data_IF_583395572892
#
_entry.id   IF_583395572892
#
_cell.length_a   1.000
_cell.length_b   1.000
_cell.length_c   1.000
_cell.angle_alpha   90.00
_cell.angle_beta   90.00
_cell.angle_gamma   90.00
#
_symmetry.space_group_name_H-M   'P 1'
#
loop_
_entity.id
_entity.type
_entity.pdbx_description
1 polymer ?
#
# COMPACT_ATOMS: atom_id res chain seq x y z
N UNK A 1 -2.78 3.31 13.76
CA UNK A 1 -3.31 3.35 12.57
C UNK A 1 -4.10 4.30 12.37
N UNK A 2 -4.11 5.43 11.80
CA UNK A 2 -4.74 7.19 11.87
C UNK A 2 -4.88 6.97 10.32
N UNK A 3 -5.79 6.50 9.77
CA UNK A 3 -6.87 7.98 10.04
C UNK A 3 -8.37 6.70 9.62
N UNK A 4 -9.61 6.86 10.78
CA UNK A 4 -10.47 6.21 11.17
C UNK A 4 -11.66 7.40 10.12
N UNK A 5 -11.37 8.03 9.23
CA UNK A 5 -12.28 9.28 8.62
C UNK A 5 -11.79 9.43 7.01
N UNK A 6 -12.93 9.32 6.02
CA UNK A 6 -12.44 9.91 5.17
C UNK A 6 -13.15 12.06 5.15
N UNK A 7 -12.06 12.54 4.29
CA UNK A 7 -12.18 14.43 3.95
C UNK A 7 -11.85 14.15 2.56
N UNK A 8 -12.87 15.05 1.98
CA UNK A 8 -12.92 15.83 1.51
C UNK A 8 -13.09 16.96 1.23
N UNK A 9 -12.33 17.60 0.35
CA UNK A 9 -12.77 19.46 -0.04
C UNK A 9 -12.98 19.44 -1.28
N UNK A 10 -13.69 20.50 -1.61
CA UNK A 10 -14.19 21.52 -2.76
C UNK A 10 -14.25 22.65 -2.81
N UNK A 11 -13.53 22.92 -3.94
CA UNK A 11 -14.01 24.72 -4.23
C UNK A 11 -15.41 24.76 -5.00
N UNK A 12 -16.25 25.24 -5.05
CA UNK A 12 -17.79 25.46 -5.58
C UNK A 12 -17.94 27.14 -6.13
N UNK A 13 -17.91 27.47 -7.36
CA UNK A 13 -18.49 28.49 -7.41
C UNK A 13 -19.69 29.17 -7.15
N UNK A 14 -20.13 29.16 -5.86
CA UNK A 14 -21.01 30.04 -5.11
C UNK A 14 -20.84 30.38 -3.96
N UNK A 15 -21.41 31.29 -3.54
CA UNK A 15 -20.75 31.76 -2.12
C UNK A 15 -21.82 31.40 -0.83
N UNK A 16 -21.30 31.02 0.51
CA UNK A 16 -21.27 30.27 1.48
C UNK A 16 -22.94 29.97 1.66
N UNK A 17 -24.08 30.91 1.90
CA UNK A 17 -25.09 30.84 1.74
C UNK A 17 -25.83 29.68 0.97
N UNK A 18 -25.20 30.12 -0.27
CA UNK A 18 -26.03 29.17 -1.09
C UNK A 18 -25.53 27.81 -1.07
N UNK A 19 -24.43 27.50 -0.45
CA UNK A 19 -23.80 26.01 -0.69
C UNK A 19 -24.65 25.70 0.79
N UNK A 20 -25.31 26.22 1.91
CA UNK A 20 -25.62 25.99 3.22
C UNK A 20 -26.96 25.96 2.62
N UNK A 21 -28.00 26.35 1.95
CA UNK A 21 -29.25 26.53 1.98
C UNK A 21 -29.17 25.33 0.78
N UNK A 22 -28.37 24.62 0.16
CA UNK A 22 -28.07 23.52 -0.93
C UNK A 22 -27.88 22.17 0.11
N UNK A 23 -27.30 22.67 1.40
CA UNK A 23 -27.17 21.27 2.29
C UNK A 23 -28.33 21.19 3.52
N UNK A 24 -29.26 21.98 3.63
CA UNK A 24 -29.65 21.98 4.74
C UNK A 24 -31.82 22.13 3.82
N UNK A 25 -31.75 22.42 2.90
CA UNK A 25 -33.26 22.90 2.10
C UNK A 25 -33.10 21.08 1.54
N UNK A 26 -34.79 21.00 2.12
CA UNK A 26 -34.79 19.37 1.55
C UNK A 26 -34.99 19.05 -0.30
N UNK A 27 -35.51 20.40 -0.46
CA UNK A 27 -35.95 19.85 -2.19
C UNK A 27 -34.66 20.53 -2.74
N UNK A 28 -33.86 20.85 -1.94
CA UNK A 28 -32.30 20.95 -2.91
C UNK A 28 -31.39 19.58 -2.92
N UNK A 29 -31.77 18.98 -1.78
CA UNK A 29 -30.46 18.05 -1.16
C UNK A 29 -31.59 16.92 -2.00
N UNK A 30 -32.81 16.16 -2.81
CA UNK A 30 -33.40 15.39 -3.58
C UNK A 30 -32.29 15.96 -4.90
N UNK A 31 -31.79 16.89 -5.44
CA UNK A 31 -31.63 17.15 -6.72
C UNK A 31 -30.14 16.64 -6.93
N UNK A 32 -29.03 16.48 -5.91
CA UNK A 32 -28.11 15.85 -6.07
C UNK A 32 -27.53 14.66 -4.55
N UNK A 33 -28.18 14.78 -3.94
CA UNK A 33 -28.21 13.40 -2.82
C UNK A 33 -28.97 12.25 -2.93
N UNK A 34 -28.53 11.40 -4.27
CA UNK A 34 -28.83 10.18 -5.01
C UNK A 34 -30.65 10.33 -4.69
N UNK A 35 -31.43 11.22 -4.89
CA UNK A 35 -32.69 11.57 -4.65
C UNK A 35 -33.41 11.63 -3.01
N UNK A 36 -32.53 12.02 -2.51
CA UNK A 36 -33.06 12.05 -0.63
C UNK A 36 -33.66 13.61 -0.43
N UNK A 37 -34.40 13.44 0.65
CA UNK A 37 -34.88 14.51 0.82
C UNK A 37 -33.81 14.93 2.72
N UNK A 38 -33.57 15.99 2.51
CA UNK A 38 -33.44 16.05 4.39
C UNK A 38 -34.29 16.24 4.93
N UNK A 39 -34.76 15.67 6.03
CA UNK A 39 -36.23 16.10 6.66
C UNK A 39 -35.46 16.47 8.14
N UNK A 40 -35.36 17.85 8.54
CA UNK A 40 -34.90 18.40 9.87
C UNK A 40 -35.84 19.61 10.15
N UNK A 41 -35.55 19.71 11.49
CA UNK A 41 -36.17 20.89 12.24
C UNK A 41 -34.84 22.10 12.16
N UNK A 42 -33.51 21.54 11.83
CA UNK A 42 -31.97 22.25 11.25
C UNK A 42 -32.35 22.92 12.84
N UNK A 43 -32.33 22.22 14.36
CA UNK A 43 -32.33 22.43 15.49
C UNK A 43 -31.05 22.04 15.84
N UNK A 44 -30.09 22.28 16.74
CA UNK A 44 -28.99 21.61 17.95
C UNK A 44 -29.95 20.36 18.88
N UNK A 45 -29.52 19.57 18.88
CA UNK A 45 -29.79 18.09 19.67
C UNK A 45 -31.29 17.32 19.04
N UNK A 46 -31.61 17.97 17.57
CA UNK A 46 -32.49 17.18 17.83
C UNK A 46 -32.49 15.81 16.21
N UNK A 47 -33.13 15.04 16.09
CA UNK A 47 -33.38 14.26 15.08
C UNK A 47 -33.16 14.61 13.69
N UNK A 48 -32.66 14.13 12.55
CA UNK A 48 -32.54 14.50 11.07
C UNK A 48 -32.88 12.81 10.53
N UNK A 49 -33.23 12.91 8.89
CA UNK A 49 -33.82 11.36 8.35
C UNK A 49 -33.21 12.09 6.77
N UNK A 50 -32.66 11.20 6.63
CA UNK A 50 -32.49 11.16 4.90
C UNK A 50 -33.86 10.22 4.54
N UNK A 51 -34.44 11.01 3.64
CA UNK A 51 -35.97 10.05 3.18
C UNK A 51 -35.81 9.76 1.74
N UNK A 52 -36.00 8.59 1.19
CA UNK A 52 -36.19 8.56 -0.53
C UNK A 52 -37.41 8.78 -0.97
N UNK A 53 -38.05 8.84 -2.36
CA UNK A 53 -39.05 8.47 -3.10
C UNK A 53 -40.25 8.40 -2.67
N UNK A 54 -40.11 7.03 -1.73
CA UNK A 54 -41.28 6.32 -0.62
C UNK A 54 -41.62 6.42 0.43
N UNK A 55 -40.45 7.52 1.05
CA UNK A 55 -40.61 8.31 2.41
C UNK A 55 -40.51 7.21 3.00
N UNK A 56 -39.30 6.49 2.60
CA UNK A 56 -38.03 5.35 3.64
C UNK A 56 -36.96 6.07 4.11
N UNK A 57 -36.92 6.01 5.88
CA UNK A 57 -35.29 6.41 6.09
C UNK A 57 -34.48 5.55 5.79
N UNK A 58 -33.37 6.68 4.80
CA UNK A 58 -32.56 5.75 4.18
C UNK A 58 -31.16 6.24 5.24
N UNK A 59 -31.02 7.17 5.36
CA UNK A 59 -30.12 7.67 7.17
C UNK A 59 -30.93 8.00 7.99
N UNK A 60 -30.74 8.30 9.75
CA UNK A 60 -30.88 8.71 10.62
C UNK A 60 -30.11 9.63 11.23
N UNK A 61 -29.83 10.29 12.02
CA UNK A 61 -28.69 10.77 12.78
C UNK A 61 -29.53 12.20 13.80
N UNK A 62 -28.95 12.75 14.52
CA UNK A 62 -28.62 13.83 15.47
C UNK A 62 -28.49 15.10 14.68
N UNK A 63 -28.15 16.11 15.10
CA UNK A 63 -27.92 17.10 14.48
C UNK A 63 -27.13 17.84 16.11
N UNK A 64 -25.78 17.56 16.01
CA UNK A 64 -24.90 18.40 16.99
C UNK A 64 -24.77 19.62 16.98
N UNK A 65 -24.51 20.19 15.75
CA UNK A 65 -23.93 21.58 15.79
C UNK A 65 -24.87 22.31 14.38
N UNK A 66 -25.06 23.74 14.69
CA UNK A 66 -25.78 24.28 12.88
C UNK A 66 -25.88 25.71 13.33
N UNK A 67 -24.23 26.15 12.80
CA UNK A 67 -24.15 27.38 12.72
C UNK A 67 -23.89 27.33 11.41
N UNK A 68 -24.72 28.19 10.98
CA UNK A 68 -25.01 29.05 9.76
C UNK A 68 -24.50 30.00 9.47
N UNK A 69 -23.82 30.16 8.32
CA UNK A 69 -23.60 29.35 7.07
C UNK A 69 -21.85 28.67 7.19
N UNK A 70 -21.98 28.86 8.30
CA UNK A 70 -20.82 27.96 8.68
C UNK A 70 -20.16 26.64 8.87
N UNK A 71 -20.75 25.37 9.78
CA UNK A 71 -20.94 24.51 9.98
C UNK A 71 -21.72 23.97 10.95
N UNK A 72 -22.02 22.72 10.12
CA UNK A 72 -22.57 21.75 10.63
C UNK A 72 -22.35 20.33 11.01
N UNK A 73 -22.93 19.56 11.91
CA UNK A 73 -22.04 18.61 12.60
C UNK A 73 -23.62 17.89 12.74
N UNK A 74 -23.52 16.31 12.59
CA UNK A 74 -24.39 15.54 12.50
C UNK A 74 -23.85 14.16 12.59
N UNK A 75 -24.11 13.17 13.77
CA UNK A 75 -23.98 11.89 13.45
C UNK A 75 -25.10 11.14 12.77
N UNK A 76 -24.38 9.78 11.64
CA UNK A 76 -24.99 9.17 10.98
C UNK A 76 -25.03 8.00 10.95
N UNK A 77 -26.24 7.32 10.51
CA UNK A 77 -26.35 5.91 10.46
C UNK A 77 -27.14 5.83 9.29
N UNK A 78 -26.88 4.51 8.15
CA UNK A 78 -27.12 4.21 7.32
C UNK A 78 -28.21 3.15 7.23
N UNK A 79 -29.42 2.80 6.89
CA UNK A 79 -30.45 2.14 7.33
C UNK A 79 -30.74 1.28 6.33
N UNK A 80 -30.10 1.50 5.06
CA UNK A 80 -29.94 0.67 3.89
C UNK A 80 -29.91 -0.80 3.90
N UNK A 81 -29.47 -1.55 4.86
CA UNK A 81 -29.73 -2.70 5.31
C UNK A 81 -29.82 -3.16 6.59
N UNK A 82 -29.62 -4.18 7.25
CA UNK A 82 -29.64 -4.67 8.38
C UNK A 82 -28.30 -4.45 8.75
N UNK A 83 -27.53 -4.92 8.33
CA UNK A 83 -26.11 -4.94 8.78
C UNK A 83 -25.92 -4.01 8.73
N UNK A 84 -25.72 -2.81 7.96
CA UNK A 84 -25.52 -1.67 8.05
C UNK A 84 -25.98 -0.76 9.17
N UNK A 85 -27.82 -1.03 9.33
CA UNK A 85 -27.99 0.01 10.40
C UNK A 85 -27.87 -0.84 12.15
N UNK A 86 -27.19 -2.09 11.93
CA UNK A 86 -26.56 -2.36 13.33
C UNK A 86 -25.48 -1.84 13.49
N UNK A 87 -24.21 -1.38 12.72
CA UNK A 87 -23.23 -0.32 13.21
C UNK A 87 -23.71 0.75 14.02
N UNK A 88 -22.58 1.27 14.45
CA UNK A 88 -23.11 2.29 15.61
C UNK A 88 -22.67 3.47 14.83
N UNK A 89 -23.55 4.66 15.48
CA UNK A 89 -23.76 6.06 14.58
C UNK A 89 -22.15 6.70 14.34
N UNK A 90 -21.74 6.89 12.66
CA UNK A 90 -20.62 7.86 12.81
C UNK A 90 -20.84 9.46 12.84
N UNK A 91 -19.70 10.24 12.70
CA UNK A 91 -19.70 11.47 12.68
C UNK A 91 -19.62 11.94 11.36
N UNK A 92 -20.27 12.97 10.47
CA UNK A 92 -20.43 14.11 9.32
C UNK A 92 -19.81 15.33 10.07
N UNK A 93 -19.26 15.97 9.71
CA UNK A 93 -18.91 17.61 10.25
C UNK A 93 -18.79 18.20 8.47
N UNK A 94 -19.71 19.25 7.94
CA UNK A 94 -19.37 19.66 7.37
C UNK A 94 -19.06 21.23 7.70
N UNK A 95 -17.82 22.40 7.01
CA UNK A 95 -17.22 23.39 7.49
C UNK A 95 -16.99 24.07 6.26
N UNK A 96 -17.65 25.23 5.77
CA UNK A 96 -17.94 26.17 5.10
C UNK A 96 -16.76 27.41 4.94
N UNK A 97 -16.05 27.86 4.25
CA UNK A 97 -15.40 29.17 4.02
C UNK A 97 -15.05 29.57 2.79
N UNK A 98 -15.21 30.66 2.88
CA UNK A 98 -14.63 32.36 1.64
C UNK A 98 -13.19 31.73 1.33
N UNK A 99 -13.07 30.84 -0.36
CA UNK A 99 -12.49 30.71 -0.95
C UNK A 99 -11.27 31.76 -1.70
N UNK A 100 -12.00 33.14 -1.79
CA UNK A 100 -11.81 34.31 -1.99
C UNK A 100 -12.00 35.35 -1.66
N UNK A 101 -11.47 36.32 -1.65
CA UNK A 101 -11.91 37.85 -0.86
C UNK A 101 -13.07 38.51 -1.60
N UNK A 102 -13.46 37.92 -2.58
CA UNK A 102 -15.59 38.26 -3.01
C UNK A 102 -15.94 37.52 -2.18
N UNK A 103 -16.08 36.24 -1.68
CA UNK A 103 -16.99 35.51 -1.07
C UNK A 103 -17.75 34.61 -2.31
N UNK A 104 -17.26 34.84 -3.63
CA UNK A 104 -17.60 34.30 -4.79
C UNK A 104 -17.36 32.74 -5.07
N UNK A 105 -16.50 32.17 -4.23
CA UNK A 105 -16.67 31.25 -4.27
C UNK A 105 -16.17 30.16 -2.69
N UNK A 106 -17.12 29.58 -2.56
CA UNK A 106 -16.70 28.77 -0.94
C UNK A 106 -15.98 27.68 -1.13
N UNK A 107 -15.01 27.16 -0.20
CA UNK A 107 -14.20 26.36 0.51
C UNK A 107 -15.19 25.60 1.34
N UNK A 108 -15.71 24.06 0.58
CA UNK A 108 -16.75 23.37 1.63
C UNK A 108 -15.86 21.88 2.09
N UNK A 109 -15.27 21.70 3.20
CA UNK A 109 -14.23 20.68 3.43
C UNK A 109 -15.46 19.87 4.21
N UNK A 110 -15.79 18.28 4.06
CA UNK A 110 -16.65 17.25 4.58
C UNK A 110 -15.48 16.48 5.14
N UNK A 111 -16.12 16.12 6.50
CA UNK A 111 -14.92 15.30 7.39
C UNK A 111 -16.04 14.32 7.60
N UNK A 112 -15.35 12.99 7.53
CA UNK A 112 -16.77 11.81 7.97
C UNK A 112 -15.79 11.00 8.91
N UNK A 113 -15.95 10.95 10.26
CA UNK A 113 -15.12 10.52 11.42
C UNK A 113 -16.02 9.17 12.27
N UNK A 114 -15.55 8.68 13.15
CA UNK A 114 -16.28 7.96 14.00
C UNK A 114 -16.21 6.28 13.60
N UNK A 115 -15.46 5.95 12.19
CA UNK A 115 -15.88 5.22 10.97
C UNK A 115 -15.25 3.85 11.94
N UNK A 116 -14.50 3.57 12.95
CA UNK A 116 -13.24 2.52 13.64
C UNK A 116 -14.64 1.50 13.40
N UNK A 117 -15.52 1.18 14.04
CA UNK A 117 -16.49 0.50 14.64
C UNK A 117 -17.54 0.03 13.51
N UNK A 118 -17.44 0.96 12.16
CA UNK A 118 -18.55 0.84 11.28
C UNK A 118 -17.86 0.60 9.95
N UNK A 119 -17.14 -0.68 9.02
CA UNK A 119 -16.39 -0.94 8.34
C UNK A 119 -17.12 -1.23 7.23
N UNK A 120 -19.02 -1.25 7.36
CA UNK A 120 -19.37 -1.11 6.01
C UNK A 120 -19.59 0.32 5.72
N UNK A 121 -20.34 0.84 6.58
CA UNK A 121 -20.28 2.37 6.33
C UNK A 121 -19.18 3.04 5.36
N UNK A 122 -17.90 2.66 6.90
CA UNK A 122 -16.60 2.88 5.85
C UNK A 122 -16.56 2.94 4.33
N UNK A 123 -16.38 1.83 3.87
CA UNK A 123 -16.03 1.38 2.54
C UNK A 123 -17.62 2.07 1.64
N UNK A 124 -18.96 2.47 2.42
CA UNK A 124 -19.72 2.71 1.22
C UNK A 124 -19.58 4.48 0.98
N UNK A 125 -19.37 4.84 1.99
CA UNK A 125 -19.36 6.05 2.51
C UNK A 125 -18.22 7.01 1.42
N UNK A 126 -16.82 6.04 0.82
CA UNK A 126 -15.33 6.23 0.58
C UNK A 126 -15.97 6.91 -0.71
N UNK A 127 -16.85 5.85 -1.52
CA UNK A 127 -17.47 6.24 -2.96
C UNK A 127 -18.26 7.09 -3.11
N UNK A 128 -19.69 7.38 -1.99
CA UNK A 128 -20.44 7.73 -1.96
C UNK A 128 -20.71 8.98 -1.80
N UNK A 129 -19.45 9.76 -1.00
CA UNK A 129 -19.54 11.16 -1.06
C UNK A 129 -18.79 11.93 -1.78
N UNK A 130 -17.65 11.29 -2.92
CA UNK A 130 -17.63 12.03 -4.35
C UNK A 130 -18.72 12.22 -5.14
N UNK A 131 -19.33 10.93 -5.51
CA UNK A 131 -20.52 11.60 -5.90
C UNK A 131 -21.59 12.49 -5.85
N UNK A 132 -22.14 12.32 -4.06
CA UNK A 132 -22.27 13.57 -3.67
C UNK A 132 -21.76 15.06 -3.75
N UNK A 133 -20.61 15.28 -3.46
CA UNK A 133 -20.27 16.32 -3.53
C UNK A 133 -19.46 17.00 -4.55
N UNK A 134 -19.78 16.25 -5.81
CA UNK A 134 -19.53 16.70 -7.10
C UNK A 134 -20.98 16.99 -8.22
N UNK A 135 -21.59 16.06 -7.23
CA UNK A 135 -23.10 16.05 -7.92
C UNK A 135 -24.06 17.73 -6.88
N UNK A 136 -23.76 17.87 -6.25
CA UNK A 136 -23.65 19.20 -5.33
C UNK A 136 -23.08 20.53 -5.64
N UNK A 137 -21.75 20.79 -6.72
CA UNK A 137 -21.01 21.14 -7.00
C UNK A 137 -21.62 21.39 -8.58
N UNK A 138 -21.80 20.46 -9.31
CA UNK A 138 -23.23 20.97 -10.48
C UNK A 138 -23.81 21.16 -10.65
N UNK A 139 -24.55 21.10 -9.33
CA UNK A 139 -25.77 21.53 -9.41
C UNK A 139 -25.74 22.72 -9.07
N UNK A 140 -25.12 23.59 -7.81
CA UNK A 140 -25.26 24.80 -7.66
C UNK A 140 -24.64 25.93 -8.60
N UNK A 141 -23.32 25.21 -9.85
CA UNK A 141 -22.78 26.23 -10.90
C UNK A 141 -23.17 26.10 -12.21
N UNK A 142 -24.09 24.87 -12.76
CA UNK A 142 -24.88 24.85 -13.88
C UNK A 142 -26.34 24.99 -13.56
N UNK A 143 -27.00 24.61 -12.34
CA UNK A 143 -28.28 24.19 -11.74
C UNK A 143 -28.55 23.10 -12.35
N UNK A 144 -28.27 22.18 -12.59
CA UNK A 144 -28.45 20.66 -12.93
C UNK A 144 -27.61 20.14 -12.25
N UNK A 145 -27.65 18.76 -11.50
CA UNK A 145 -26.90 18.03 -10.63
C UNK A 145 -26.30 16.71 -11.72
N UNK A 146 -25.38 16.08 -11.46
CA UNK A 146 -24.90 15.22 -12.43
C UNK A 146 -26.00 14.05 -12.75
N UNK A 147 -25.69 13.07 -14.04
CA UNK A 147 -26.39 11.82 -14.12
C UNK A 147 -26.38 10.99 -13.23
N UNK A 148 -27.21 9.68 -13.36
CA UNK A 148 -26.71 8.63 -12.48
C UNK A 148 -25.36 8.38 -12.82
N UNK A 149 -24.60 7.90 -12.19
CA UNK A 149 -23.61 7.92 -12.32
C UNK A 149 -22.79 6.63 -11.42
N UNK A 150 -22.17 5.32 -11.99
CA UNK A 150 -21.53 4.11 -10.87
C UNK A 150 -20.82 4.60 -9.59
N UNK A 151 -20.96 4.27 -8.50
CA UNK A 151 -20.18 4.37 -7.07
C UNK A 151 -19.52 3.42 -7.28
N UNK A 152 -19.18 2.60 -8.49
CA UNK A 152 -17.91 1.34 -8.31
C UNK A 152 -17.06 1.92 -8.89
N UNK A 153 -15.48 1.56 -7.96
CA UNK A 153 -14.29 1.91 -8.38
C UNK A 153 -13.75 1.34 -9.72
N UNK A 154 -13.56 2.21 -10.57
CA UNK A 154 -13.24 1.88 -11.93
C UNK A 154 -12.15 0.87 -11.79
N UNK A 155 -11.71 0.45 -11.24
CA UNK A 155 -10.95 -0.86 -10.94
C UNK A 155 -10.16 -0.63 -9.70
N UNK A 156 -10.09 -2.06 -8.29
CA UNK A 156 -8.82 -1.72 -7.61
C UNK A 156 -7.18 -1.24 -8.50
N UNK A 157 -6.85 -0.41 -8.42
CA UNK A 157 -5.46 -0.48 -8.75
C UNK A 157 -4.89 -1.59 -7.80
N UNK A 158 -3.86 -2.48 -8.78
CA UNK A 158 -3.07 -3.03 -7.64
C UNK A 158 -2.47 -2.49 -6.79
N UNK A 159 -2.76 -2.92 -5.53
CA UNK A 159 -2.88 -1.99 -4.23
C UNK A 159 -1.94 -1.02 -3.96
N UNK A 160 -1.80 0.31 -3.89
CA UNK A 160 -0.67 1.16 -4.17
C UNK A 160 0.10 1.42 -3.29
N UNK A 161 0.10 0.45 -2.15
CA UNK A 161 0.51 -0.44 -1.26
C UNK A 161 1.87 -1.27 -1.93
N UNK A 162 1.55 -2.48 -2.85
CA UNK A 162 1.72 -3.19 -3.49
C UNK A 162 2.97 -2.56 -3.99
N UNK A 163 2.07 -1.79 -5.42
CA UNK A 163 3.07 -1.30 -6.07
C UNK A 163 4.33 -0.69 -5.42
N UNK A 164 4.24 0.09 -4.20
CA UNK A 164 4.59 1.07 -3.59
C UNK A 164 5.76 -0.53 -3.04
N UNK A 165 5.52 -1.32 -2.85
CA UNK A 165 6.92 -2.49 -2.08
C UNK A 165 7.22 -2.45 -3.21
N UNK A 166 7.08 -2.87 -4.31
CA UNK A 166 7.82 -3.11 -5.34
C UNK A 166 9.09 -2.02 -5.94
N UNK A 167 8.71 -1.22 -5.78
CA UNK A 167 9.31 0.19 -5.60
C UNK A 167 10.50 -0.10 -5.09
N UNK A 168 9.95 -0.20 -3.13
CA UNK A 168 11.21 0.05 -2.10
C UNK A 168 11.84 -1.08 -2.76
N UNK A 169 11.35 -2.27 -2.59
CA UNK A 169 12.19 -3.72 -2.94
C UNK A 169 13.57 -3.47 -4.08
N UNK A 170 13.05 -2.82 -5.01
CA UNK A 170 14.31 -2.22 -6.31
C UNK A 170 15.01 -1.60 -5.58
N UNK A 171 14.71 -0.25 -5.00
CA UNK A 171 15.97 0.48 -4.57
C UNK A 171 16.43 -0.14 -3.50
N UNK A 172 16.17 -0.49 -2.25
CA UNK A 172 16.42 -1.84 -1.53
C UNK A 172 17.88 -2.73 -1.91
N UNK A 173 16.98 -3.26 -2.94
CA UNK A 173 17.88 -4.15 -3.58
C UNK A 173 19.07 -3.97 -4.36
N UNK A 174 18.86 -3.20 -4.73
CA UNK A 174 20.17 -2.03 -5.84
C UNK A 174 21.02 -1.73 -4.95
N UNK A 175 20.45 -0.96 -3.70
CA UNK A 175 21.33 0.29 -2.70
C UNK A 175 22.23 -1.22 -1.95
N UNK A 176 22.06 -2.37 -2.08
CA UNK A 176 23.24 -3.54 -1.41
C UNK A 176 24.38 -3.70 -2.15
N UNK A 177 24.68 -3.51 -3.68
CA UNK A 177 25.69 -3.30 -4.05
C UNK A 177 27.12 -1.93 -3.92
N UNK A 178 26.47 -1.34 -3.04
CA UNK A 178 27.35 -0.44 -2.82
C UNK A 178 28.10 -0.36 -1.69
N UNK A 179 27.83 -1.50 -0.78
CA UNK A 179 27.98 -1.45 0.41
C UNK A 179 29.14 -3.67 0.20
N UNK A 180 28.43 -4.19 -0.79
CA UNK A 180 28.85 -5.13 -1.36
C UNK A 180 30.39 -5.36 -2.00
N UNK A 181 31.61 -6.11 -1.20
CA UNK A 181 32.40 -7.02 -1.56
C UNK A 181 33.26 -5.45 -1.39
N UNK A 182 34.90 -6.39 -0.94
CA UNK A 182 35.92 -5.27 -1.24
C UNK A 182 36.33 -4.27 -0.83
N UNK A 183 35.61 -4.28 0.33
CA UNK A 183 35.83 -3.37 1.77
C UNK A 183 35.75 -3.33 3.11
N UNK A 184 36.81 -3.21 4.15
CA UNK A 184 36.37 -3.29 5.44
C UNK A 184 35.23 -2.59 6.11
N UNK A 185 34.31 -3.31 7.03
CA UNK A 185 33.15 -3.13 7.24
C UNK A 185 33.19 -2.41 8.48
N UNK A 186 32.49 -0.96 8.95
CA UNK A 186 32.58 -0.69 10.10
C UNK A 186 31.36 -1.17 10.45
N UNK A 187 31.38 -1.25 12.24
CA UNK A 187 29.61 -2.04 12.54
C UNK A 187 28.19 -1.05 12.24
N UNK A 188 28.28 0.27 11.47
CA UNK A 188 28.01 0.65 10.61
C UNK A 188 27.50 0.33 9.48
N UNK A 189 28.46 -0.02 8.42
CA UNK A 189 28.05 -0.32 7.21
C UNK A 189 27.84 -1.96 7.23
N UNK A 190 28.09 -2.88 8.16
CA UNK A 190 27.52 -4.02 8.81
C UNK A 190 25.96 -3.79 8.84
N UNK A 191 25.76 -3.16 9.86
CA UNK A 191 23.97 -3.38 10.44
C UNK A 191 23.59 -2.29 8.90
N UNK A 192 23.64 -1.16 8.20
CA UNK A 192 23.61 -0.85 6.86
C UNK A 192 23.33 -1.98 6.09
N UNK A 193 24.22 -2.68 5.68
CA UNK A 193 24.16 -4.22 4.76
C UNK A 193 23.03 -5.01 5.27
N UNK A 194 22.80 -5.23 6.23
CA UNK A 194 21.89 -6.16 6.21
C UNK A 194 20.63 -5.38 6.83
N UNK A 195 20.61 -4.30 6.68
CA UNK A 195 19.09 -3.46 6.78
C UNK A 195 18.49 -3.56 5.50
N UNK A 196 19.52 -3.17 5.00
CA UNK A 196 19.22 -2.85 3.45
C UNK A 196 18.55 -4.30 2.63
N UNK A 197 19.09 -5.50 3.02
CA UNK A 197 19.20 -6.59 2.60
C UNK A 197 17.95 -7.25 2.77
N UNK A 198 17.41 -7.22 4.01
CA UNK A 198 16.41 -7.40 4.76
C UNK A 198 14.89 -6.40 4.42
N UNK A 199 15.34 -4.83 4.33
CA UNK A 199 14.14 -4.48 3.47
C UNK A 199 14.01 -4.94 2.17
N UNK A 200 14.97 -5.17 0.96
CA UNK A 200 14.55 -5.69 0.03
C UNK A 200 13.91 -7.00 0.26
N UNK A 201 14.18 -8.20 1.04
CA UNK A 201 13.55 -9.30 1.40
C UNK A 201 11.68 -9.18 1.63
N UNK A 202 11.27 -7.90 2.74
CA UNK A 202 9.89 -7.56 3.01
C UNK A 202 9.32 -7.00 2.35
N UNK A 203 9.85 -6.15 1.74
CA UNK A 203 9.40 -5.44 0.06
C UNK A 203 8.25 -6.19 -0.93
N UNK A 204 9.96 -7.22 -1.37
CA UNK A 204 10.03 -8.32 -2.23
C UNK A 204 8.47 -9.04 -1.81
N UNK A 205 8.54 -9.85 -0.37
CA UNK A 205 7.21 -10.43 -0.03
C UNK A 205 5.62 -10.05 -0.22
N UNK A 206 5.52 -8.79 -0.51
CA UNK A 206 4.65 -7.74 -0.30
C UNK A 206 4.43 -7.38 -1.91
N UNK A 207 5.57 -7.41 -2.79
CA UNK A 207 4.82 -6.51 -3.97
C UNK A 207 4.39 -6.86 -4.59
N UNK A 208 3.52 -5.83 -5.33
CA UNK A 208 2.78 -6.26 -6.26
C UNK A 208 3.46 -7.15 -7.86
N UNK A 209 2.63 -8.29 -8.35
CA UNK A 209 3.04 -9.07 -9.43
C UNK A 209 4.67 -10.25 -8.66
N UNK A 210 4.83 -9.97 -7.30
CA UNK A 210 5.66 -11.09 -6.88
C UNK A 210 5.74 -12.86 -6.84
N UNK A 211 6.67 -12.91 -7.09
CA UNK A 211 6.58 -14.73 -7.82
C UNK A 211 8.01 -15.65 -6.55
N UNK A 212 8.01 -16.80 -7.03
CA UNK A 212 8.86 -17.12 -5.95
C UNK A 212 10.20 -16.80 -6.32
N UNK A 213 10.73 -16.67 -7.29
CA UNK A 213 11.66 -16.20 -7.90
C UNK A 213 12.45 -14.89 -7.04
N UNK A 214 11.30 -14.16 -7.33
CA UNK A 214 11.81 -13.08 -5.75
C UNK A 214 11.78 -12.88 -4.59
N UNK A 215 11.18 -14.36 -4.30
CA UNK A 215 12.02 -14.41 -2.45
C UNK A 215 13.16 -15.29 -2.90
N UNK A 216 13.16 -16.36 -3.71
CA UNK A 216 14.24 -16.70 -4.19
C UNK A 216 15.60 -15.70 -3.91
N UNK A 217 15.25 -15.22 -4.62
CA UNK A 217 16.39 -13.62 -5.07
C UNK A 217 17.11 -12.98 -3.65
N UNK A 218 15.60 -12.24 -3.21
CA UNK A 218 15.83 -11.85 -2.13
C UNK A 218 16.29 -12.77 -0.60
N UNK A 219 15.88 -14.37 -0.56
CA UNK A 219 16.96 -14.59 0.02
C UNK A 219 18.42 -15.20 -0.02
N UNK A 220 18.73 -15.26 -1.06
CA UNK A 220 19.80 -15.34 -1.92
C UNK A 220 21.11 -13.52 -1.46
N UNK A 221 20.14 -12.68 -1.91
CA UNK A 221 20.80 -11.43 -0.95
C UNK A 221 20.89 -11.64 0.31
N UNK A 222 20.10 -11.97 1.13
CA UNK A 222 20.18 -12.09 2.94
C UNK A 222 21.54 -12.82 3.36
N UNK A 223 21.61 -14.13 2.48
CA UNK A 223 22.40 -14.76 2.61
C UNK A 223 23.51 -14.56 2.07
N UNK A 224 23.86 -13.45 1.02
CA UNK A 224 25.05 -13.07 0.94
C UNK A 224 25.75 -12.34 1.60
N UNK A 225 24.69 -11.32 2.30
CA UNK A 225 25.22 -10.15 2.96
C UNK A 225 25.89 -11.06 4.36
N UNK A 226 25.00 -12.15 4.98
CA UNK A 226 25.32 -12.70 6.02
C UNK A 226 26.79 -13.39 5.99
N UNK A 227 26.73 -14.32 4.81
CA UNK A 227 28.29 -14.22 4.31
C UNK A 227 29.49 -13.33 4.36
N UNK A 228 29.20 -12.29 4.25
CA UNK A 228 30.15 -11.35 3.71
C UNK A 228 30.77 -10.38 5.38
N UNK A 229 29.76 -10.38 6.14
CA UNK A 229 30.07 -10.09 7.31
C UNK A 229 30.34 -11.77 8.23
N UNK A 230 30.70 -12.71 7.82
CA UNK A 230 31.00 -13.77 8.29
C UNK A 230 30.24 -14.41 9.45
N UNK A 231 28.70 -13.89 9.37
CA UNK A 231 27.61 -14.76 10.08
C UNK A 231 27.33 -16.00 9.62
N UNK A 232 28.06 -17.20 9.78
CA UNK A 232 27.84 -18.32 8.76
C UNK A 232 26.27 -19.01 9.29
N UNK A 233 25.85 -19.06 10.21
CA UNK A 233 25.20 -19.76 10.28
C UNK A 233 23.41 -19.29 9.67
N UNK A 234 23.56 -18.01 9.73
CA UNK A 234 22.43 -17.00 9.34
C UNK A 234 22.66 -17.21 7.89
N UNK A 235 23.86 -17.12 7.15
CA UNK A 235 23.74 -17.20 5.77
C UNK A 235 23.66 -18.60 5.07
N UNK A 236 24.06 -19.39 5.71
CA UNK A 236 23.12 -21.07 5.64
C UNK A 236 21.92 -21.18 5.55
N UNK A 237 21.12 -20.84 7.07
CA UNK A 237 19.58 -20.72 6.76
C UNK A 237 19.50 -20.21 5.34
N UNK A 238 19.49 -18.68 5.21
CA UNK A 238 18.72 -18.15 3.81
C UNK A 238 19.48 -18.90 2.96
N UNK A 239 20.21 -19.27 2.97
CA UNK A 239 20.74 -19.98 1.23
C UNK A 239 20.00 -21.69 1.59
N UNK A 240 19.52 -21.88 2.74
CA UNK A 240 18.95 -23.26 2.49
C UNK A 240 16.68 -22.47 2.04
N UNK A 241 16.23 -21.45 2.59
CA UNK A 241 15.29 -20.10 1.87
C UNK A 241 15.16 -20.32 0.64
N UNK A 242 16.66 -19.71 -0.18
CA UNK A 242 16.61 -19.54 -1.38
C UNK A 242 16.38 -20.49 -2.38
N UNK A 243 17.32 -21.62 -1.58
CA UNK A 243 17.11 -23.58 -2.44
C UNK A 243 15.52 -24.03 -2.25
N UNK A 244 15.11 -23.46 -1.33
CA UNK A 244 13.38 -23.65 -1.42
C UNK A 244 12.15 -23.11 -1.99
N UNK A 245 12.75 -22.15 -2.00
CA UNK A 245 12.03 -20.58 -3.29
C UNK A 245 12.24 -21.04 -4.66
N UNK A 246 13.17 -21.24 -4.89
CA UNK A 246 14.19 -21.72 -6.09
C UNK A 246 13.05 -23.10 -6.71
N UNK A 247 13.07 -23.95 -5.87
CA UNK A 247 11.99 -25.19 -5.90
C UNK A 247 10.63 -25.21 -6.04
N UNK A 248 10.10 -24.04 -5.53
CA UNK A 248 8.69 -23.70 -5.90
C UNK A 248 8.13 -22.49 -6.92
N UNK A 249 9.48 -22.55 -7.11
CA UNK A 249 9.29 -21.67 -8.83
C UNK A 249 9.63 -22.39 -9.76
N UNK A 250 10.03 -23.29 -9.24
CA UNK A 250 10.24 -24.60 -11.02
C UNK A 250 10.65 -23.96 -12.17
N UNK A 251 9.52 -23.96 -12.98
CA UNK A 251 9.99 -23.61 -14.79
C UNK A 251 9.99 -21.54 -14.97
N UNK A 252 9.57 -21.22 -13.86
CA UNK A 252 9.98 -19.39 -13.60
C UNK A 252 11.50 -19.46 -13.17
N UNK A 253 12.07 -20.20 -13.05
CA UNK A 253 13.45 -19.83 -12.55
C UNK A 253 14.53 -20.10 -13.73
N UNK A 254 14.95 -18.53 -13.40
CA UNK A 254 16.42 -18.79 -14.57
C UNK A 254 17.54 -19.66 -14.44
N UNK A 255 18.18 -20.32 -15.40
CA UNK A 255 19.33 -21.19 -15.13
C UNK A 255 20.37 -20.32 -14.42
N UNK A 256 20.89 -19.14 -14.20
CA UNK A 256 21.39 -18.58 -13.48
C UNK A 256 20.90 -18.59 -11.59
N UNK A 257 20.10 -18.54 -11.42
CA UNK A 257 19.09 -18.82 -10.40
C UNK A 257 19.49 -20.23 -9.23
N UNK A 258 19.96 -21.17 -10.21
CA UNK A 258 20.39 -22.49 -9.84
C UNK A 258 22.01 -22.47 -9.46
N UNK A 259 22.54 -21.67 -10.47
CA UNK A 259 24.14 -21.37 -9.78
C UNK A 259 24.44 -21.08 -8.69
N UNK A 260 23.49 -19.31 -8.52
CA UNK A 260 23.49 -18.66 -7.09
C UNK A 260 22.83 -19.62 -5.84
N UNK A 261 22.15 -20.77 -6.23
CA UNK A 261 21.66 -21.56 -4.57
C UNK A 261 22.42 -21.60 -4.41
N UNK A 262 23.60 -22.44 -5.16
CA UNK A 262 24.93 -23.54 -4.65
C UNK A 262 25.78 -22.37 -4.39
N UNK A 263 25.94 -21.67 -5.20
CA UNK A 263 26.86 -20.20 -4.35
C UNK A 263 26.96 -20.06 -2.99
N UNK A 264 25.68 -19.43 -2.66
CA UNK A 264 25.27 -19.12 -1.33
C UNK A 264 25.65 -19.97 -0.24
N UNK A 265 25.07 -21.56 -0.92
CA UNK A 265 25.37 -22.38 -0.03
C UNK A 265 27.07 -22.89 0.40
N UNK A 266 27.73 -22.81 -0.75
CA UNK A 266 29.25 -22.62 -0.79
C UNK A 266 29.63 -21.80 0.12
N UNK A 267 29.52 -20.16 0.15
CA UNK A 267 29.80 -19.09 0.97
C UNK A 267 29.87 -19.41 2.48
N UNK A 268 27.94 -19.69 2.79
CA UNK A 268 28.07 -20.29 4.03
C UNK A 268 28.30 -21.26 4.70
N UNK A 269 28.82 -22.14 4.07
CA UNK A 269 29.81 -23.55 4.74
C UNK A 269 31.00 -23.05 4.73
N UNK A 270 31.53 -22.40 3.71
CA UNK A 270 33.43 -21.80 4.06
C UNK A 270 33.36 -21.18 4.83
N UNK A 271 32.42 -19.67 5.25
CA UNK A 271 32.03 -19.33 6.56
C UNK A 271 31.93 -20.04 8.31
N UNK A 272 31.31 -21.39 7.66
CA UNK A 272 31.36 -21.92 9.19
C UNK A 272 32.67 -23.31 8.86
N UNK A 273 33.39 -23.13 8.16
CA UNK A 273 34.64 -23.77 8.11
C UNK A 273 34.09 -25.35 7.75
N UNK A 274 33.10 -25.61 7.07
CA UNK A 274 32.79 -27.04 6.44
C UNK A 274 33.36 -27.04 5.05
N UNK A 275 34.91 -26.96 4.69
CA UNK A 275 35.19 -27.04 3.94
C UNK A 275 34.82 -28.20 2.52
N UNK A 276 34.81 -29.27 3.24
CA UNK A 276 34.21 -30.53 1.83
C UNK A 276 33.20 -30.15 1.22
N UNK A 277 32.25 -29.63 1.92
CA UNK A 277 30.99 -29.31 2.06
C UNK A 277 30.89 -28.36 0.66
N UNK A 278 31.27 -26.98 0.90
CA UNK A 278 31.19 -25.89 0.72
C UNK A 278 32.43 -26.18 -0.97
N UNK A 279 32.92 -27.17 -0.68
CA UNK A 279 34.09 -27.20 -2.37
C UNK A 279 33.07 -27.84 -2.92
N UNK A 280 32.33 -29.18 -2.50
CA UNK A 280 31.06 -29.57 -3.19
C UNK A 280 29.75 -28.76 -4.05
N UNK A 281 29.41 -27.62 -2.76
CA UNK A 281 28.50 -26.98 -3.42
C UNK A 281 29.33 -25.55 -4.47
N UNK A 282 30.08 -25.29 -4.41
CA UNK A 282 31.09 -24.15 -5.22
C UNK A 282 31.20 -25.43 -6.70
N UNK A 283 31.55 -26.68 -6.77
CA UNK A 283 31.84 -27.12 -8.29
C UNK A 283 30.27 -26.78 -8.65
N UNK A 284 29.39 -27.65 -7.75
CA UNK A 284 27.67 -27.70 -8.16
C UNK A 284 27.47 -26.52 -9.14
N UNK A 285 27.90 -25.12 -8.20
CA UNK A 285 27.47 -24.22 -9.04
C UNK A 285 28.36 -23.52 -10.11
N UNK A 286 29.56 -24.08 -10.29
CA UNK A 286 30.13 -24.01 -11.46
C UNK A 286 29.81 -24.79 -12.69
N UNK A 287 29.07 -26.30 -12.54
CA UNK A 287 28.79 -27.10 -13.08
C UNK A 287 27.24 -26.70 -13.63
N UNK A 288 26.45 -26.03 -13.27
CA UNK A 288 25.06 -25.44 -13.64
C UNK A 288 25.12 -24.69 -15.23
N UNK A 289 24.64 -25.39 -16.14
CA UNK A 289 24.77 -25.03 -17.69
C UNK A 289 24.05 -23.90 -17.80
N UNK A 290 24.62 -22.59 -18.33
CA UNK A 290 24.02 -21.45 -18.58
C UNK A 290 24.26 -21.19 -20.07
N UNK A 291 22.81 -20.61 -20.69
CA UNK A 291 22.80 -20.56 -21.81
C UNK A 291 23.55 -19.15 -22.63
N UNK A 292 23.22 -18.09 -21.53
CA UNK A 292 23.42 -17.07 -21.89
C UNK A 292 24.97 -16.56 -21.20
N UNK A 293 26.35 -16.19 -22.39
CA UNK A 293 27.68 -16.15 -22.13
C UNK A 293 27.46 -14.75 -21.04
N UNK A 294 26.85 -13.80 -20.85
CA UNK A 294 26.87 -12.23 -19.97
C UNK A 294 26.61 -13.06 -18.69
N UNK A 295 26.01 -13.97 -18.65
CA UNK A 295 25.52 -14.47 -17.43
C UNK A 295 26.41 -15.57 -16.67
N UNK A 296 26.77 -15.85 -17.32
CA UNK A 296 28.10 -16.99 -17.00
C UNK A 296 29.30 -16.27 -16.46
N UNK A 297 29.85 -15.25 -17.44
CA UNK A 297 30.75 -14.40 -16.90
C UNK A 297 30.79 -13.68 -15.72
N UNK A 298 29.57 -13.29 -15.21
CA UNK A 298 29.12 -12.52 -14.04
C UNK A 298 29.82 -13.69 -12.97
N UNK A 299 28.26 -14.76 -12.72
CA UNK A 299 28.73 -16.32 -12.03
C UNK A 299 30.16 -16.02 -12.13
N UNK A 300 30.80 -16.97 -12.75
CA UNK A 300 32.73 -17.05 -12.50
C UNK A 300 33.18 -15.96 -12.07
N UNK A 301 33.21 -14.19 -12.16
CA UNK A 301 33.71 -13.37 -11.69
C UNK A 301 33.24 -13.71 -10.55
N UNK A 302 31.91 -13.95 -10.02
CA UNK A 302 31.35 -13.82 -8.54
C UNK A 302 31.85 -14.81 -7.93
N UNK A 303 32.02 -16.12 -8.34
CA UNK A 303 32.62 -17.10 -7.80
C UNK A 303 33.90 -17.33 -7.21
N UNK A 304 34.88 -16.36 -8.57
CA UNK A 304 35.98 -15.78 -8.54
C UNK A 304 36.39 -15.07 -6.91
N UNK A 305 35.62 -13.65 -6.63
CA UNK A 305 35.43 -13.21 -5.64
C UNK A 305 34.95 -13.62 -4.26
N UNK A 306 36.08 -13.18 -3.22
CA UNK A 306 35.65 -13.69 -2.29
C UNK A 306 34.58 -12.93 -1.04
N UNK A 307 34.56 -12.90 -0.01
CA UNK A 307 35.30 -14.18 1.39
C UNK A 307 34.69 -15.11 0.86
N UNK A 308 36.09 -16.01 0.80
CA UNK A 308 36.02 -17.92 1.12
C UNK A 308 36.80 -17.96 2.33
N UNK A 309 37.16 -16.68 2.93
CA UNK A 309 37.21 -17.57 4.48
C UNK A 309 38.42 -18.67 4.82
N UNK A 310 39.79 -18.13 3.82
CA UNK A 310 40.43 -18.94 3.79
C UNK A 310 40.44 -20.51 2.75
N UNK A 311 39.67 -20.34 2.56
CA UNK A 311 39.47 -21.59 1.44
C UNK A 311 39.63 -21.09 0.24
N UNK A 312 40.54 -22.40 -0.10
CA UNK A 312 41.48 -22.21 -1.98
C UNK A 312 40.47 -23.13 -2.66
N UNK A 313 39.91 -22.61 -3.85
CA UNK A 313 39.61 -23.73 -4.81
C UNK A 313 40.68 -23.99 -5.98
N UNK A 314 41.01 -25.36 -6.11
CA UNK A 314 41.69 -25.83 -7.12
C UNK A 314 41.13 -24.95 -8.84
N UNK A 315 41.66 -23.63 -9.45
CA UNK A 315 41.15 -23.46 -10.69
C UNK A 315 41.73 -24.49 -11.95
N UNK A 316 42.12 -25.37 -11.62
CA UNK A 316 42.89 -26.67 -12.81
C UNK A 316 42.26 -27.68 -12.13
N UNK A 317 41.25 -28.35 -13.15
CA UNK A 317 40.86 -29.63 -13.42
C UNK A 317 39.34 -29.72 -12.44
N UNK A 318 38.70 -29.88 -12.97
CA UNK A 318 37.30 -30.97 -13.60
C UNK A 318 36.02 -30.08 -14.35
#
# INVERSE_FOLDING_TARGET
MVASAHVYERLIRAPRREVWAALTDPDRTEQYFFGTRLESSMRPGEKYRYVDADDLDVIDGELETVDEPTRLVMTFRMLRSDDLAAEPPSRVEWTLADADPTGSVTRLTLRHGELALSPGTWEEVRHGWVTILDSLKSYLETGTALPAVSTEPAAEPATIEANWHRAQAVIANNSVWELLDGRTYTPDDADELLQRAYAAAYHWHRAAGATMINQARAAWLVSRAHATLGHGELALHHAAQCAAFLTRAGDDAADFDHAYVYEARARALACLGRHDEAREAYRRARRVPIADEQDRAIIDSDLSAGPWFGLEFDTASE
#
